data_IF_714826805997
#
_entry.id   IF_714826805997
#
_cell.length_a   1.000
_cell.length_b   1.000
_cell.length_c   1.000
_cell.angle_alpha   90.00
_cell.angle_beta   90.00
_cell.angle_gamma   90.00
#
_symmetry.space_group_name_H-M   'P 1'
#
loop_
_entity.id
_entity.type
_entity.pdbx_description
1 polymer ?
#
# COMPACT_ATOMS: atom_id res chain seq x y z
N UNK A 1 29.67 -22.38 23.63
CA UNK A 1 30.43 -22.51 22.60
C UNK A 1 29.62 -22.15 21.34
N UNK A 2 30.04 -21.46 20.47
CA UNK A 2 30.05 -20.81 19.62
C UNK A 2 30.25 -19.33 19.10
N UNK A 3 31.27 -18.80 18.65
CA UNK A 3 31.89 -17.36 18.69
C UNK A 3 31.20 -16.81 17.24
N UNK A 4 30.98 -15.95 16.69
CA UNK A 4 30.99 -15.91 15.56
C UNK A 4 31.01 -14.46 15.33
N UNK A 5 32.47 -13.73 14.97
CA UNK A 5 32.11 -12.10 14.50
C UNK A 5 31.13 -12.11 13.27
N UNK A 6 30.45 -10.54 13.66
CA UNK A 6 29.46 -9.95 13.00
C UNK A 6 30.28 -9.00 11.97
N UNK A 7 30.35 -9.47 10.64
CA UNK A 7 31.08 -8.87 9.75
C UNK A 7 29.89 -7.84 9.29
N UNK A 8 30.11 -6.34 9.67
CA UNK A 8 29.48 -5.67 9.44
C UNK A 8 29.96 -4.56 9.89
N UNK A 9 31.30 -4.02 9.54
CA UNK A 9 32.23 -3.15 9.48
C UNK A 9 32.40 -2.49 8.35
N UNK A 10 31.79 -1.74 7.89
CA UNK A 10 31.99 -0.86 6.67
C UNK A 10 32.91 0.50 6.97
N UNK A 11 33.74 1.18 6.13
CA UNK A 11 34.85 2.09 6.73
C UNK A 11 33.94 3.12 7.26
N UNK A 12 34.37 3.64 8.35
CA UNK A 12 33.92 4.83 9.07
C UNK A 12 33.90 5.65 8.11
N UNK A 13 32.54 6.40 8.13
CA UNK A 13 32.23 7.46 6.78
C UNK A 13 33.49 8.57 7.72
N UNK A 14 33.69 9.27 6.58
CA UNK A 14 35.00 10.70 7.05
C UNK A 14 34.41 11.65 7.67
N UNK A 15 35.23 12.06 8.46
CA UNK A 15 34.85 13.91 9.01
C UNK A 15 34.23 14.45 8.47
N UNK A 16 32.71 15.02 9.43
CA UNK A 16 32.12 15.86 8.08
C UNK A 16 32.78 17.61 7.81
N UNK A 17 33.79 17.50 8.92
CA UNK A 17 34.50 18.98 9.28
C UNK A 17 35.46 18.55 8.06
N UNK A 18 36.41 17.57 7.40
CA UNK A 18 37.00 17.81 5.98
C UNK A 18 36.51 17.58 4.83
N UNK A 19 35.34 16.83 4.81
CA UNK A 19 34.68 16.82 3.49
C UNK A 19 33.25 16.99 3.25
N UNK A 20 32.78 18.19 3.52
CA UNK A 20 31.81 18.61 3.34
C UNK A 20 30.54 18.43 2.06
N UNK A 21 31.22 18.41 1.34
CA UNK A 21 30.46 17.48 0.24
C UNK A 21 29.88 16.31 -0.21
N UNK A 22 30.53 15.66 0.51
CA UNK A 22 29.98 13.94 1.03
C UNK A 22 29.08 13.91 1.55
N UNK A 23 28.62 14.94 2.57
CA UNK A 23 27.39 15.11 3.14
C UNK A 23 26.29 16.18 2.45
N UNK A 24 26.41 16.28 1.56
CA UNK A 24 25.75 17.71 0.71
C UNK A 24 24.37 17.00 0.17
N UNK A 25 23.03 16.98 0.81
CA UNK A 25 21.91 16.79 -0.16
C UNK A 25 21.82 17.58 -1.03
N UNK A 26 21.22 16.35 -2.14
CA UNK A 26 20.85 17.20 -3.57
C UNK A 26 20.29 17.78 -3.61
N UNK A 27 20.34 18.51 -4.38
CA UNK A 27 18.74 19.51 -4.57
C UNK A 27 17.57 19.31 -5.16
N UNK A 28 17.31 17.65 -5.48
CA UNK A 28 16.32 17.35 -5.41
C UNK A 28 15.51 16.63 -4.08
N UNK A 29 16.01 16.49 -3.29
CA UNK A 29 15.40 16.37 -2.02
C UNK A 29 15.22 17.56 -0.78
N UNK A 30 15.05 18.67 -1.53
CA UNK A 30 14.58 20.05 -1.09
C UNK A 30 13.00 20.60 -0.59
N UNK A 31 12.13 19.57 -1.93
CA UNK A 31 11.20 19.76 -1.96
C UNK A 31 9.68 19.26 -1.14
N UNK A 32 9.77 19.68 -0.30
CA UNK A 32 9.08 18.70 0.85
C UNK A 32 8.37 18.89 2.21
N UNK A 33 9.38 19.84 2.71
CA UNK A 33 9.26 19.84 3.89
C UNK A 33 9.68 21.33 4.56
N UNK A 34 10.23 22.50 4.14
CA UNK A 34 10.54 23.61 4.63
C UNK A 34 8.92 24.55 3.54
N UNK A 35 8.64 25.54 4.56
CA UNK A 35 7.00 26.23 4.25
C UNK A 35 8.13 27.21 3.60
N UNK A 36 7.46 27.67 2.46
CA UNK A 36 7.95 29.08 1.99
C UNK A 36 7.94 30.51 2.49
N UNK A 37 9.62 30.60 3.20
CA UNK A 37 9.47 32.04 3.76
C UNK A 37 10.14 32.69 2.42
N UNK A 38 9.25 33.79 1.98
CA UNK A 38 9.16 34.35 0.74
C UNK A 38 10.38 35.55 1.33
N UNK A 39 11.38 35.36 1.18
CA UNK A 39 12.33 36.87 1.78
C UNK A 39 12.28 37.75 0.37
N UNK A 40 11.54 38.91 0.47
CA UNK A 40 11.29 40.11 -0.20
C UNK A 40 12.64 40.77 0.12
N UNK A 41 13.57 40.80 -0.77
CA UNK A 41 14.68 41.92 -0.32
C UNK A 41 13.90 43.39 -1.30
N UNK A 42 14.08 44.14 -1.03
CA UNK A 42 13.82 45.63 -1.42
C UNK A 42 15.24 45.79 -1.68
N UNK A 43 15.63 46.40 -2.94
CA UNK A 43 16.88 47.37 -2.62
C UNK A 43 16.54 48.38 -4.21
N UNK A 44 16.80 49.80 -3.85
CA UNK A 44 16.00 50.87 -4.36
C UNK A 44 17.40 51.64 -5.27
N UNK A 45 16.81 52.21 -6.43
CA UNK A 45 17.18 53.24 -7.39
C UNK A 45 18.23 52.93 -8.92
N UNK A 46 18.39 54.04 -9.27
CA UNK A 46 17.54 55.57 -9.84
C UNK A 46 17.30 55.19 -10.86
N UNK A 47 16.29 56.39 -11.66
CA UNK A 47 15.45 56.51 -12.51
C UNK A 47 16.83 57.09 -13.77
N UNK A 48 16.19 57.21 -15.09
CA UNK A 48 16.02 57.62 -16.24
C UNK A 48 15.60 56.99 -17.33
N UNK A 49 14.45 57.32 -18.43
CA UNK A 49 13.49 58.05 -18.53
C UNK A 49 12.35 57.23 -19.32
N UNK A 50 11.04 57.31 -19.61
CA UNK A 50 10.13 56.50 -19.80
C UNK A 50 9.92 57.84 -21.36
N UNK A 51 8.96 56.66 -22.22
CA UNK A 51 7.97 57.63 -23.64
C UNK A 51 6.93 57.03 -23.39
N UNK A 52 5.82 57.79 -22.46
CA UNK A 52 4.31 57.21 -22.80
C UNK A 52 3.68 56.77 -24.00
N UNK A 53 2.29 56.42 -23.75
CA UNK A 53 1.01 55.10 -23.71
C UNK A 53 1.08 54.97 -25.32
N UNK A 54 0.04 53.52 -25.38
CA UNK A 54 -0.13 53.27 -26.29
C UNK A 54 -0.92 53.98 -27.55
N UNK A 55 -1.18 53.82 -29.01
CA UNK A 55 -1.83 52.63 -29.04
C UNK A 55 -1.39 51.81 -30.93
N UNK A 56 -1.06 50.11 -30.56
CA UNK A 56 -2.15 49.77 -31.82
C UNK A 56 -2.36 48.34 -31.80
N UNK A 57 -3.85 48.01 -31.54
CA UNK A 57 -3.61 46.21 -32.11
C UNK A 57 -3.28 46.07 -33.08
N UNK A 58 -2.33 44.26 -32.62
CA UNK A 58 -2.05 43.67 -33.78
C UNK A 58 -1.08 42.44 -33.53
N UNK A 59 -1.59 41.59 -33.39
CA UNK A 59 -0.73 40.01 -33.99
C UNK A 59 -0.02 39.71 -32.38
N UNK A 60 -0.63 39.02 -31.08
CA UNK A 60 0.08 38.08 -30.41
C UNK A 60 0.33 36.61 -30.80
N UNK A 61 0.86 36.28 -31.31
CA UNK A 61 1.85 35.14 -31.41
C UNK A 61 3.36 35.36 -31.42
N UNK A 62 3.96 35.67 -30.68
CA UNK A 62 5.22 34.90 -30.40
C UNK A 62 5.47 32.94 -30.38
N UNK A 63 5.76 32.22 -31.42
CA UNK A 63 5.79 31.44 -31.47
C UNK A 63 6.46 30.54 -29.97
N UNK A 64 5.75 29.99 -29.27
CA UNK A 64 6.22 29.08 -28.01
C UNK A 64 7.01 28.72 -28.46
N UNK A 65 7.89 28.51 -27.35
CA UNK A 65 9.41 27.21 -27.46
C UNK A 65 8.52 25.74 -27.25
N UNK A 66 9.02 24.59 -27.77
CA UNK A 66 7.83 23.27 -27.53
C UNK A 66 8.15 23.25 -26.06
N UNK A 67 8.01 22.01 -25.36
CA UNK A 67 7.76 21.91 -23.84
C UNK A 67 9.28 20.83 -23.52
N UNK A 68 9.77 21.25 -22.64
CA UNK A 68 10.84 21.16 -22.25
C UNK A 68 11.38 19.93 -21.52
N UNK A 69 11.40 18.56 -22.71
CA UNK A 69 10.90 17.86 -22.09
C UNK A 69 12.69 16.95 -21.57
N UNK A 70 12.97 15.96 -20.91
CA UNK A 70 14.00 15.26 -20.59
C UNK A 70 14.26 13.69 -21.82
N UNK A 71 15.60 13.32 -22.17
CA UNK A 71 16.22 12.40 -23.13
C UNK A 71 14.96 11.28 -23.17
N UNK A 72 14.43 10.66 -21.68
CA UNK A 72 14.06 9.18 -21.53
C UNK A 72 12.33 9.39 -21.92
N UNK A 73 11.69 10.92 -21.79
CA UNK A 73 10.32 11.40 -22.34
C UNK A 73 10.21 11.83 -23.52
N UNK A 74 11.29 11.45 -24.56
CA UNK A 74 10.82 11.93 -26.05
C UNK A 74 10.07 11.06 -26.85
N UNK A 75 10.43 9.98 -26.19
CA UNK A 75 9.61 9.10 -26.94
C UNK A 75 8.16 8.63 -26.63
N UNK A 76 7.87 9.30 -25.27
CA UNK A 76 6.64 8.70 -24.93
C UNK A 76 5.89 10.44 -25.60
N UNK A 77 6.64 11.36 -25.49
CA UNK A 77 6.10 12.61 -26.88
C UNK A 77 5.84 12.25 -28.22
N UNK A 78 6.54 11.49 -28.79
CA UNK A 78 6.55 10.90 -30.06
C UNK A 78 5.79 10.06 -30.15
N UNK A 79 5.11 9.29 -29.63
CA UNK A 79 4.35 8.57 -29.34
C UNK A 79 2.98 9.03 -29.18
N UNK A 80 3.14 9.90 -28.73
CA UNK A 80 1.52 10.85 -28.42
C UNK A 80 1.24 11.36 -29.65
N UNK A 81 1.92 12.25 -30.11
CA UNK A 81 1.89 12.67 -31.70
C UNK A 81 1.66 11.78 -33.00
N UNK A 82 1.97 10.46 -32.50
CA UNK A 82 1.93 9.52 -34.23
C UNK A 82 0.70 8.66 -33.93
N UNK A 83 -0.33 9.25 -32.82
CA UNK A 83 -1.16 8.57 -32.32
C UNK A 83 -2.56 9.55 -33.27
N UNK A 84 -4.02 8.67 -33.98
CA UNK A 84 -4.89 9.35 -34.14
C UNK A 84 -5.42 10.66 -33.86
N UNK A 85 -5.36 10.58 -32.24
CA UNK A 85 -5.64 11.73 -31.52
C UNK A 85 -4.85 13.46 -32.36
N UNK A 86 -3.45 12.95 -32.53
CA UNK A 86 -2.56 14.26 -32.89
C UNK A 86 -2.81 14.25 -34.62
N UNK A 87 -3.52 12.95 -34.96
CA UNK A 87 -4.07 13.80 -36.43
C UNK A 87 -5.06 14.15 -36.36
N UNK A 88 -5.91 14.00 -35.95
CA UNK A 88 -7.40 14.73 -35.47
C UNK A 88 -7.38 16.45 -34.90
N UNK A 89 -6.01 16.68 -34.15
CA UNK A 89 -5.65 18.16 -34.00
C UNK A 89 -4.83 18.52 -34.92
N UNK A 90 -3.99 18.00 -35.93
CA UNK A 90 -3.54 18.41 -37.10
C UNK A 90 -4.75 18.90 -38.17
N UNK A 91 -5.54 18.06 -38.13
CA UNK A 91 -6.92 18.21 -38.93
C UNK A 91 -7.81 19.63 -38.59
N UNK A 92 -7.78 20.51 -37.54
CA UNK A 92 -8.05 21.56 -37.12
C UNK A 92 -8.04 22.80 -37.96
N UNK A 93 -8.07 22.65 -39.63
CA UNK A 93 -7.76 23.64 -40.16
C UNK A 93 -8.22 23.03 -42.21
N UNK A 94 -8.40 22.20 -42.09
CA UNK A 94 -8.55 21.32 -43.40
C UNK A 94 -10.31 21.11 -43.97
N UNK A 95 -10.77 21.96 -44.67
CA UNK A 95 -12.54 21.63 -44.63
C UNK A 95 -12.36 20.52 -45.92
N UNK A 96 -12.95 19.65 -45.14
CA UNK A 96 -13.24 18.42 -46.28
C UNK A 96 -14.23 18.77 -46.90
N UNK A 97 -14.15 19.31 -47.90
CA UNK A 97 -14.83 19.32 -49.34
C UNK A 97 -14.10 18.12 -50.32
N UNK A 98 -15.11 16.73 -50.79
CA UNK A 98 -14.41 16.10 -51.50
C UNK A 98 -14.93 14.93 -51.07
N UNK A 99 -16.16 13.90 -51.35
CA UNK A 99 -16.22 12.35 -50.91
C UNK A 99 -15.34 12.03 -51.84
N UNK A 100 -14.66 11.08 -51.11
CA UNK A 100 -13.96 9.93 -51.10
C UNK A 100 -14.74 8.77 -51.53
N UNK A 101 -13.90 7.86 -52.63
CA UNK A 101 -15.14 6.96 -52.86
C UNK A 101 -14.81 5.87 -52.01
N UNK A 102 -16.02 4.96 -51.69
CA UNK A 102 -16.08 3.72 -51.37
C UNK A 102 -15.46 2.81 -51.82
N UNK A 103 -14.48 2.62 -51.41
CA UNK A 103 -13.43 0.78 -51.95
C UNK A 103 -14.30 -0.07 -51.16
N UNK A 104 -15.02 -0.55 -52.15
CA UNK A 104 -15.86 -2.34 -51.31
C UNK A 104 -14.55 -3.06 -50.97
N UNK A 105 -14.58 -3.35 -49.43
CA UNK A 105 -13.83 -3.94 -49.11
C UNK A 105 -14.03 -5.73 -49.51
N UNK A 106 -13.32 -6.37 -50.80
CA UNK A 106 -13.58 -7.14 -51.10
C UNK A 106 -13.79 -8.35 -49.95
N UNK A 107 -14.75 -9.66 -50.49
CA UNK A 107 -14.81 -10.38 -49.56
C UNK A 107 -13.76 -10.84 -49.00
N UNK A 108 -13.77 -11.24 -48.11
CA UNK A 108 -12.45 -11.85 -47.45
C UNK A 108 -12.67 -13.16 -47.13
N UNK A 109 -11.85 -14.67 -48.01
CA UNK A 109 -12.36 -15.53 -48.03
C UNK A 109 -11.79 -16.10 -46.51
N UNK A 110 -12.75 -16.13 -45.13
CA UNK A 110 -12.28 -16.31 -44.11
C UNK A 110 -11.97 -18.04 -43.70
N UNK A 111 -12.26 -18.71 -44.61
CA UNK A 111 -11.91 -20.15 -44.82
C UNK A 111 -10.67 -20.42 -44.93
N UNK A 112 -9.94 -19.64 -45.61
CA UNK A 112 -8.37 -19.41 -45.54
C UNK A 112 -8.02 -18.54 -44.89
N UNK A 113 -8.20 -17.48 -44.23
CA UNK A 113 -7.82 -16.89 -42.87
C UNK A 113 -7.69 -17.84 -41.82
N UNK A 114 -8.60 -18.79 -41.73
CA UNK A 114 -8.96 -19.23 -40.54
C UNK A 114 -8.24 -20.59 -40.53
N UNK A 115 -8.12 -21.14 -41.99
CA UNK A 115 -6.48 -22.29 -42.03
C UNK A 115 -5.07 -21.12 -41.48
N UNK A 116 -5.24 -20.45 -42.18
CA UNK A 116 -3.85 -19.45 -41.97
C UNK A 116 -3.31 -19.27 -40.32
N UNK A 117 -4.68 -19.00 -39.80
CA UNK A 117 -4.39 -18.73 -38.23
C UNK A 117 -4.23 -19.91 -37.64
N UNK A 118 -5.30 -21.27 -38.06
CA UNK A 118 -4.73 -22.51 -37.27
C UNK A 118 -3.54 -22.84 -37.71
N UNK A 119 -2.79 -22.94 -38.65
CA UNK A 119 -1.57 -22.98 -38.57
C UNK A 119 -0.38 -21.89 -38.21
N UNK A 120 -0.70 -20.96 -37.74
CA UNK A 120 0.07 -20.42 -37.15
C UNK A 120 0.10 -20.32 -35.69
N UNK A 121 -1.21 -20.57 -35.34
CA UNK A 121 -1.20 -21.07 -33.74
C UNK A 121 -0.67 -22.09 -33.33
N UNK A 122 -0.59 -23.22 -34.63
CA UNK A 122 0.32 -24.96 -34.33
C UNK A 122 1.68 -24.09 -34.17
N UNK A 123 2.05 -23.58 -35.11
CA UNK A 123 3.57 -22.86 -34.97
C UNK A 123 3.79 -22.29 -33.94
N UNK A 124 3.12 -21.10 -33.63
CA UNK A 124 3.34 -20.60 -32.28
C UNK A 124 3.51 -21.95 -30.89
N UNK A 125 2.62 -22.60 -31.34
CA UNK A 125 2.43 -23.90 -29.87
C UNK A 125 3.52 -24.28 -30.14
N UNK A 126 4.22 -25.24 -31.13
CA UNK A 126 5.13 -25.43 -31.15
C UNK A 126 6.72 -25.04 -31.14
N UNK A 127 6.75 -23.72 -31.43
CA UNK A 127 7.87 -22.88 -30.89
C UNK A 127 7.87 -22.94 -29.62
N UNK A 128 7.13 -22.51 -29.18
CA UNK A 128 6.41 -22.03 -27.23
C UNK A 128 7.37 -23.53 -26.83
N UNK A 129 7.05 -24.60 -27.30
CA UNK A 129 6.93 -26.04 -26.77
C UNK A 129 8.76 -26.10 -26.95
N UNK A 130 9.43 -25.77 -27.79
CA UNK A 130 10.24 -25.66 -28.10
C UNK A 130 11.37 -24.36 -27.59
N UNK A 131 10.92 -23.35 -27.23
CA UNK A 131 11.27 -22.27 -26.26
C UNK A 131 11.43 -23.11 -25.04
N UNK A 132 10.20 -23.30 -24.13
CA UNK A 132 10.24 -23.70 -23.10
C UNK A 132 11.61 -25.27 -22.71
N UNK A 133 11.34 -25.80 -24.25
CA UNK A 133 12.71 -26.81 -23.68
C UNK A 133 14.03 -26.31 -24.32
N UNK A 134 13.86 -25.26 -24.44
CA UNK A 134 15.48 -24.55 -24.40
C UNK A 134 15.64 -23.30 -23.74
N UNK A 135 14.79 -23.10 -22.83
CA UNK A 135 14.53 -22.66 -21.56
C UNK A 135 14.28 -23.76 -20.16
N UNK A 136 14.41 -25.29 -20.43
CA UNK A 136 14.96 -25.74 -19.63
C UNK A 136 16.57 -25.57 -19.01
N UNK A 137 16.61 -24.00 -18.68
CA UNK A 137 17.80 -23.56 -18.30
C UNK A 137 17.58 -24.19 -16.50
N UNK A 138 18.30 -24.53 -15.86
CA UNK A 138 18.17 -24.85 -14.30
C UNK A 138 17.92 -23.97 -13.75
N UNK A 139 16.84 -24.13 -12.76
CA UNK A 139 15.75 -23.40 -12.21
C UNK A 139 16.66 -21.91 -10.93
N UNK A 140 16.64 -21.02 -11.29
CA UNK A 140 17.25 -19.87 -10.86
C UNK A 140 17.47 -19.73 -9.18
N UNK A 141 16.91 -20.66 -8.98
CA UNK A 141 17.34 -20.98 -7.40
C UNK A 141 17.07 -22.55 -7.30
N UNK A 142 18.54 -22.78 -7.16
CA UNK A 142 18.84 -24.33 -6.97
C UNK A 142 18.66 -24.45 -5.20
N UNK A 143 17.40 -24.85 -5.08
CA UNK A 143 17.35 -24.96 -3.45
C UNK A 143 19.26 -26.15 -3.35
N UNK A 144 19.75 -25.52 -2.63
CA UNK A 144 20.79 -26.81 -2.32
C UNK A 144 20.32 -28.26 -1.80
N UNK A 145 20.72 -28.77 -3.18
CA UNK A 145 20.35 -30.35 -2.99
C UNK A 145 21.82 -30.98 -2.05
N UNK A 146 21.44 -31.74 -0.87
CA UNK A 146 22.57 -32.54 -0.41
C UNK A 146 22.85 -33.35 -0.70
N UNK A 147 24.23 -34.12 -0.86
CA UNK A 147 25.07 -34.98 -2.14
C UNK A 147 24.02 -36.59 -1.58
N UNK A 148 23.38 -36.28 0.02
CA UNK A 148 22.76 -37.67 0.38
C UNK A 148 21.55 -37.76 -0.29
N UNK A 149 20.77 -36.86 -1.06
CA UNK A 149 19.74 -37.44 -2.28
C UNK A 149 20.13 -36.95 -3.21
N UNK A 150 21.16 -36.76 -4.10
CA UNK A 150 21.21 -37.11 -5.73
C UNK A 150 20.95 -37.85 -6.47
N UNK A 151 21.35 -39.45 -5.45
CA UNK A 151 21.06 -40.52 -6.08
C UNK A 151 19.42 -41.17 -5.69
N UNK A 152 18.73 -40.48 -4.82
CA UNK A 152 17.78 -40.68 -4.26
C UNK A 152 16.62 -40.60 -5.61
N UNK A 153 15.85 -41.54 -6.35
CA UNK A 153 14.83 -41.26 -6.87
C UNK A 153 13.44 -41.40 -6.23
N UNK A 154 12.77 -40.37 -7.02
CA UNK A 154 10.94 -40.08 -6.30
C UNK A 154 10.47 -41.07 -6.39
N UNK A 155 9.60 -42.09 -4.89
CA UNK A 155 8.60 -43.15 -4.91
C UNK A 155 7.67 -42.56 -6.10
N UNK A 156 7.40 -41.77 -6.33
CA UNK A 156 6.33 -41.05 -7.74
C UNK A 156 6.80 -41.18 -9.00
N UNK A 157 8.00 -41.01 -9.30
CA UNK A 157 8.59 -41.69 -10.74
C UNK A 157 8.13 -43.00 -10.73
N UNK A 158 9.12 -43.99 -9.46
CA UNK A 158 8.63 -45.43 -9.55
C UNK A 158 7.51 -45.89 -10.17
N UNK A 159 6.64 -45.30 -8.88
CA UNK A 159 5.04 -45.30 -9.48
C UNK A 159 3.98 -45.02 -11.08
N UNK A 160 5.35 -43.93 -11.31
CA UNK A 160 4.56 -43.64 -13.03
C UNK A 160 5.25 -44.22 -13.81
N UNK A 161 6.51 -44.90 -13.65
CA UNK A 161 7.14 -45.97 -14.36
C UNK A 161 7.08 -47.54 -14.35
N UNK A 162 6.17 -47.82 -13.67
CA UNK A 162 5.15 -49.16 -13.41
C UNK A 162 4.10 -48.71 -14.80
N UNK A 163 4.59 -50.38 -15.26
CA UNK A 163 3.51 -49.63 -16.99
C UNK A 163 2.10 -50.05 -16.34
N UNK A 164 1.12 -49.17 -16.38
CA UNK A 164 -0.37 -49.46 -16.39
C UNK A 164 -0.37 -51.07 -16.21
N UNK A 165 -1.01 -51.42 -15.22
CA UNK A 165 -1.08 -52.77 -15.58
C UNK A 165 -2.30 -53.25 -16.60
N UNK A 166 -1.87 -54.44 -17.65
CA UNK A 166 -2.51 -54.66 -18.42
C UNK A 166 -4.09 -54.23 -18.38
N UNK A 167 -5.07 -53.61 -19.17
CA UNK A 167 -6.14 -53.65 -18.86
C UNK A 167 -6.94 -54.82 -18.42
N UNK A 168 -7.72 -54.83 -17.11
CA UNK A 168 -8.64 -56.07 -16.58
C UNK A 168 -9.58 -56.34 -17.28
N UNK A 169 -9.31 -57.49 -17.66
CA UNK A 169 -10.28 -58.49 -19.33
C UNK A 169 -11.30 -58.17 -18.79
N UNK A 170 -11.83 -57.87 -17.21
CA UNK A 170 -13.85 -57.50 -17.08
C UNK A 170 -13.79 -55.82 -17.62
N UNK A 171 -12.67 -55.31 -18.13
CA UNK A 171 -13.18 -54.12 -18.84
C UNK A 171 -13.88 -54.14 -19.81
N UNK A 172 -13.52 -55.04 -20.56
CA UNK A 172 -13.54 -55.31 -21.54
C UNK A 172 -15.40 -55.57 -21.80
N UNK A 173 -15.99 -56.09 -20.55
CA UNK A 173 -17.81 -55.89 -20.19
C UNK A 173 -17.61 -54.95 -20.51
N UNK A 174 -17.38 -54.13 -20.34
CA UNK A 174 -18.45 -52.84 -19.83
C UNK A 174 -18.59 -51.94 -20.99
N UNK A 175 -19.55 -51.54 -21.25
CA UNK A 175 -20.04 -50.83 -22.53
C UNK A 175 -19.53 -49.15 -22.53
N UNK A 176 -18.58 -48.90 -23.62
CA UNK A 176 -17.69 -47.92 -23.78
C UNK A 176 -18.89 -46.85 -24.40
N UNK A 177 -18.72 -45.36 -23.83
CA UNK A 177 -19.91 -44.57 -24.42
C UNK A 177 -19.46 -44.99 -26.23
N UNK A 178 -20.69 -44.70 -27.30
CA UNK A 178 -20.92 -45.14 -28.94
C UNK A 178 -20.76 -46.34 -29.18
N UNK A 179 -20.56 -47.45 -28.18
CA UNK A 179 -19.93 -48.64 -28.57
C UNK A 179 -21.15 -49.84 -29.48
N UNK A 180 -22.54 -49.25 -29.05
CA UNK A 180 -23.62 -49.90 -29.79
C UNK A 180 -23.68 -49.10 -31.30
N UNK A 181 -23.49 -47.80 -31.35
CA UNK A 181 -23.73 -47.44 -32.33
C UNK A 181 -22.44 -47.95 -33.59
N UNK A 182 -23.44 -48.80 -34.84
CA UNK A 182 -22.25 -49.69 -35.35
C UNK A 182 -22.11 -47.98 -36.41
N UNK A 183 -20.74 -48.19 -37.40
CA UNK A 183 -20.37 -46.99 -38.35
C UNK A 183 -21.86 -46.39 -38.88
N UNK A 184 -22.07 -45.01 -38.83
CA UNK A 184 -23.04 -44.52 -39.89
C UNK A 184 -24.30 -44.10 -38.98
N UNK A 185 -24.73 -44.63 -37.79
CA UNK A 185 -25.70 -43.95 -36.51
C UNK A 185 -25.73 -42.38 -36.06
N UNK A 186 -25.74 -41.81 -36.10
CA UNK A 186 -25.95 -40.34 -35.60
C UNK A 186 -26.86 -40.89 -34.45
N UNK A 187 -26.16 -40.71 -33.12
CA UNK A 187 -27.41 -40.38 -31.88
C UNK A 187 -28.37 -39.04 -32.13
N UNK A 188 -29.53 -39.94 -32.01
CA UNK A 188 -30.76 -38.61 -32.06
C UNK A 188 -31.03 -38.29 -30.95
N UNK A 189 -30.91 -37.21 -30.39
CA UNK A 189 -31.39 -36.45 -29.01
C UNK A 189 -32.79 -36.60 -28.85
N UNK A 190 -33.56 -37.54 -27.61
CA UNK A 190 -34.80 -37.44 -27.29
C UNK A 190 -34.86 -36.18 -27.17
N UNK A 191 -36.09 -35.71 -28.05
CA UNK A 191 -37.55 -35.20 -27.67
C UNK A 191 -38.26 -35.33 -26.58
N UNK A 192 -37.89 -34.00 -25.71
CA UNK A 192 -38.82 -33.92 -24.60
C UNK A 192 -39.82 -34.20 -24.09
N UNK A 193 -40.52 -34.64 -22.70
CA UNK A 193 -41.81 -35.55 -22.81
C UNK A 193 -42.91 -34.62 -23.01
N UNK A 194 -43.64 -34.17 -24.00
CA UNK A 194 -44.93 -33.24 -23.78
C UNK A 194 -45.73 -33.98 -22.42
N UNK A 195 -46.22 -33.24 -21.69
CA UNK A 195 -47.11 -34.06 -20.80
C UNK A 195 -48.85 -33.77 -21.38
N UNK A 196 -49.00 -35.07 -21.19
CA UNK A 196 -50.22 -35.88 -21.33
C UNK A 196 -51.20 -34.92 -20.54
N UNK A 197 -52.50 -34.74 -21.47
CA UNK A 197 -53.57 -34.07 -21.30
C UNK A 197 -54.64 -34.97 -20.69
N UNK A 198 -54.47 -34.77 -19.29
CA UNK A 198 -55.39 -36.12 -18.45
C UNK A 198 -56.69 -35.29 -18.48
N UNK A 199 -58.05 -35.70 -18.79
CA UNK A 199 -59.71 -35.60 -18.70
C UNK A 199 -60.05 -36.04 -17.73
N UNK A 200 -60.60 -35.10 -16.66
CA UNK A 200 -61.04 -35.87 -15.42
C UNK A 200 -62.64 -34.82 -14.53
N UNK A 201 -63.77 -35.02 -15.10
CA UNK A 201 -64.45 -33.99 -14.84
C UNK A 201 -65.12 -34.02 -13.50
N UNK A 202 -65.65 -32.56 -12.45
CA UNK A 202 -66.49 -32.94 -11.95
C UNK A 202 -66.17 -32.69 -10.44
N UNK A 203 -66.69 -32.33 -9.05
CA UNK A 203 -67.26 -31.16 -8.71
C UNK A 203 -66.89 -30.67 -7.94
N UNK A 204 -66.58 -29.51 -7.53
CA UNK A 204 -67.24 -28.67 -6.01
C UNK A 204 -65.72 -28.65 -4.92
N UNK A 205 -65.29 -27.63 -4.61
CA UNK A 205 -65.84 -26.29 -3.88
C UNK A 205 -64.06 -25.32 -3.98
N UNK A 206 -65.07 -24.19 -4.00
CA UNK A 206 -63.84 -22.79 -3.91
C UNK A 206 -63.61 -22.80 -1.94
N UNK A 207 -62.74 -21.49 -1.45
CA UNK A 207 -61.98 -20.50 -1.87
C UNK A 207 -60.57 -20.33 -1.77
N UNK A 208 -59.91 -19.45 -2.92
CA UNK A 208 -59.40 -18.13 -2.39
C UNK A 208 -57.98 -17.85 -2.16
N UNK A 209 -56.83 -17.07 -3.04
CA UNK A 209 -56.27 -16.46 -2.53
C UNK A 209 -55.51 -15.91 -4.18
N UNK A 210 -55.64 -14.66 -4.68
CA UNK A 210 -55.34 -13.66 -5.33
C UNK A 210 -54.12 -14.66 -6.18
N UNK A 211 -54.04 -14.72 -7.28
CA UNK A 211 -53.12 -14.87 -8.81
C UNK A 211 -54.20 -14.52 -9.85
N UNK A 212 -53.72 -13.44 -10.41
CA UNK A 212 -54.87 -13.03 -11.30
C UNK A 212 -54.92 -13.65 -12.53
N UNK A 213 -55.88 -14.48 -12.92
CA UNK A 213 -56.15 -15.54 -13.92
C UNK A 213 -56.22 -14.31 -15.18
N UNK A 214 -54.85 -14.36 -16.17
CA UNK A 214 -55.86 -14.05 -17.61
C UNK A 214 -56.50 -14.66 -18.52
N UNK A 215 -57.50 -14.74 -17.91
CA UNK A 215 -58.69 -15.16 -18.91
C UNK A 215 -58.39 -14.60 -19.83
N UNK A 216 -57.99 -14.74 -20.88
CA UNK A 216 -58.37 -13.60 -22.12
C UNK A 216 -59.95 -14.02 -22.47
N UNK A 217 -60.66 -13.08 -21.61
CA UNK A 217 -61.86 -12.76 -22.21
C UNK A 217 -61.74 -11.77 -23.95
N UNK A 218 -62.07 -12.73 -24.63
CA UNK A 218 -61.75 -12.48 -26.02
C UNK A 218 -63.26 -11.88 -26.28
N UNK A 219 -63.51 -10.44 -25.44
CA UNK A 219 -64.86 -9.94 -26.08
C UNK A 219 -64.51 -9.35 -27.22
N UNK A 220 -65.64 -9.29 -28.18
CA UNK A 220 -65.44 -9.14 -29.90
C UNK A 220 -65.44 -7.86 -30.06
N UNK A 221 -64.08 -7.40 -29.55
CA UNK A 221 -63.11 -5.93 -30.31
C UNK A 221 -61.81 -7.13 -30.99
N UNK A 222 -61.93 -6.32 -32.25
CA UNK A 222 -60.73 -7.02 -33.52
C UNK A 222 -59.28 -6.52 -32.80
N UNK A 223 -58.96 -7.81 -32.00
CA UNK A 223 -57.57 -7.64 -31.52
C UNK A 223 -56.55 -7.26 -32.44
N UNK A 224 -56.34 -6.50 -32.98
CA UNK A 224 -54.83 -6.10 -33.80
C UNK A 224 -53.65 -7.05 -33.15
N UNK A 225 -53.66 -8.04 -33.45
CA UNK A 225 -51.96 -8.91 -33.26
C UNK A 225 -51.01 -8.81 -33.78
N UNK A 226 -50.87 -8.51 -34.65
CA UNK A 226 -49.50 -7.13 -35.33
C UNK A 226 -49.40 -6.54 -34.17
N UNK A 227 -50.52 -5.37 -33.86
CA UNK A 227 -49.91 -5.05 -32.49
C UNK A 227 -49.44 -4.96 -30.95
N UNK A 228 -50.21 -6.53 -31.00
CA UNK A 228 -50.32 -7.17 -29.81
C UNK A 228 -48.82 -7.83 -29.42
N UNK A 229 -48.40 -8.42 -30.58
CA UNK A 229 -47.35 -8.75 -30.98
C UNK A 229 -45.78 -8.25 -30.98
N UNK A 230 -46.13 -7.23 -31.55
CA UNK A 230 -45.19 -5.83 -31.37
C UNK A 230 -44.66 -5.35 -30.70
N UNK A 231 -45.73 -5.19 -29.72
CA UNK A 231 -45.58 -4.95 -27.83
C UNK A 231 -45.08 -5.65 -27.16
N UNK A 232 -45.85 -6.70 -27.87
CA UNK A 232 -44.99 -8.58 -26.71
C UNK A 232 -43.62 -8.30 -26.81
N UNK A 233 -42.83 -8.51 -28.12
CA UNK A 233 -41.93 -8.84 -28.89
C UNK A 233 -40.69 -7.58 -27.98
N UNK A 234 -41.52 -6.14 -28.09
CA UNK A 234 -40.56 -5.44 -27.12
C UNK A 234 -40.55 -5.35 -26.25
N UNK A 235 -41.14 -5.87 -25.12
CA UNK A 235 -41.13 -6.47 -23.70
C UNK A 235 -40.79 -7.72 -23.23
N UNK A 236 -40.39 -8.59 -24.52
CA UNK A 236 -39.81 -9.95 -23.97
C UNK A 236 -38.41 -9.78 -23.78
N UNK A 237 -38.25 -10.04 -22.40
CA UNK A 237 -37.29 -10.28 -21.96
C UNK A 237 -35.90 -10.81 -23.01
N UNK A 238 -34.72 -10.55 -23.35
CA UNK A 238 -34.06 -11.27 -23.76
C UNK A 238 -33.04 -12.50 -23.33
N UNK A 239 -33.77 -13.55 -23.82
CA UNK A 239 -32.77 -14.69 -22.91
C UNK A 239 -31.80 -15.08 -23.36
N UNK A 240 -30.68 -15.16 -22.53
CA UNK A 240 -29.23 -15.06 -22.84
C UNK A 240 -29.24 -16.51 -22.67
N UNK A 241 -28.08 -17.32 -23.18
CA UNK A 241 -27.83 -18.58 -23.05
C UNK A 241 -27.13 -18.96 -22.03
N UNK A 242 -27.33 -19.56 -21.69
CA UNK A 242 -26.61 -20.48 -20.06
C UNK A 242 -25.00 -20.44 -20.12
N UNK A 243 -24.43 -20.43 -21.04
CA UNK A 243 -23.42 -20.19 -20.75
C UNK A 243 -22.41 -18.35 -20.60
N UNK A 244 -23.63 -17.55 -21.00
CA UNK A 244 -23.37 -15.70 -20.84
C UNK A 244 -23.92 -15.33 -19.46
N UNK A 245 -24.76 -16.29 -19.13
CA UNK A 245 -25.61 -16.44 -17.52
C UNK A 245 -24.45 -16.56 -16.63
N UNK A 246 -23.84 -17.99 -16.81
CA UNK A 246 -22.77 -18.37 -15.88
C UNK A 246 -21.54 -17.66 -16.24
N UNK A 247 -21.16 -16.78 -17.40
CA UNK A 247 -20.21 -16.10 -17.07
C UNK A 247 -20.23 -14.99 -16.26
N UNK A 248 -21.56 -14.50 -16.46
CA UNK A 248 -22.14 -12.87 -15.84
C UNK A 248 -22.06 -13.54 -14.34
N UNK A 249 -22.44 -14.49 -13.97
CA UNK A 249 -22.24 -14.43 -12.32
C UNK A 249 -20.85 -14.90 -11.93
N UNK A 250 -19.57 -15.56 -12.70
CA UNK A 250 -18.32 -15.60 -12.39
C UNK A 250 -17.61 -14.07 -12.10
N UNK A 251 -18.31 -13.45 -13.13
CA UNK A 251 -17.47 -12.28 -13.00
C UNK A 251 -18.07 -11.23 -11.92
N UNK A 252 -19.27 -11.70 -11.32
CA UNK A 252 -20.13 -10.61 -10.34
C UNK A 252 -19.16 -11.15 -9.21
N UNK A 253 -19.22 -12.99 -8.86
CA UNK A 253 -18.34 -13.35 -8.09
C UNK A 253 -17.48 -12.61 -7.69
N UNK A 254 -16.34 -12.65 -8.57
CA UNK A 254 -15.11 -12.01 -8.36
C UNK A 254 -15.37 -10.45 -8.26
N UNK A 255 -16.23 -9.72 -8.32
CA UNK A 255 -16.42 -8.34 -8.33
C UNK A 255 -16.71 -8.12 -6.67
N UNK A 256 -17.33 -9.25 -5.94
CA UNK A 256 -18.06 -9.52 -4.59
C UNK A 256 -16.57 -9.87 -3.83
N UNK A 257 -15.78 -10.75 -4.27
CA UNK A 257 -14.46 -11.58 -3.88
C UNK A 257 -13.67 -10.39 -3.74
N UNK A 258 -13.39 -9.54 -4.50
CA UNK A 258 -12.59 -8.27 -4.69
C UNK A 258 -13.29 -7.31 -4.00
N UNK A 259 -14.37 -7.12 -3.17
CA UNK A 259 -14.60 -5.60 -2.99
C UNK A 259 -14.73 -6.22 -0.78
N UNK A 260 -14.69 -7.35 -0.95
CA UNK A 260 -14.47 -8.12 0.53
C UNK A 260 -12.97 -7.98 0.87
N UNK A 261 -11.95 -8.46 -0.28
CA UNK A 261 -10.60 -8.53 0.19
C UNK A 261 -10.34 -6.23 0.03
N UNK A 262 -11.07 -6.08 -0.23
CA UNK A 262 -10.48 -4.64 -0.35
C UNK A 262 -11.21 -4.08 1.01
N UNK A 263 -12.60 -4.19 1.36
CA UNK A 263 -12.89 -4.01 3.32
C UNK A 263 -12.25 -4.46 4.36
N UNK A 264 -11.63 -5.62 3.87
CA UNK A 264 -11.30 -6.35 4.88
C UNK A 264 -9.72 -6.47 5.01
N UNK A 265 -8.85 -6.65 4.34
CA UNK A 265 -7.55 -7.06 4.08
C UNK A 265 -6.50 -5.91 3.85
N UNK A 266 -7.31 -4.99 2.66
CA UNK A 266 -6.71 -3.80 1.57
C UNK A 266 -6.29 -3.52 2.92
N UNK A 267 -4.93 -2.25 3.26
CA UNK A 267 -4.31 -1.78 3.96
C UNK A 267 -4.07 -2.39 5.12
N UNK A 268 -4.81 -2.96 5.56
CA UNK A 268 -4.62 -3.69 6.93
C UNK A 268 -3.03 -3.76 7.66
N UNK A 269 -2.36 -3.31 8.48
CA UNK A 269 -1.30 -3.25 8.18
C UNK A 269 -0.48 -4.71 9.31
N UNK A 270 0.20 -5.36 8.83
CA UNK A 270 0.52 -7.18 9.74
C UNK A 270 0.45 -7.09 11.09
N UNK A 271 0.08 -7.95 11.77
CA UNK A 271 0.23 -7.98 13.53
C UNK A 271 1.57 -8.04 13.78
N UNK A 272 2.23 -8.45 13.33
CA UNK A 272 3.94 -8.53 13.59
C UNK A 272 4.34 -7.13 13.36
N UNK A 273 4.22 -5.91 12.84
CA UNK A 273 4.60 -4.57 12.60
C UNK A 273 4.07 -3.71 14.06
N UNK A 274 2.69 -4.08 14.03
CA UNK A 274 2.02 -3.51 15.24
C UNK A 274 2.79 -3.73 16.80
N UNK A 275 3.29 -5.11 16.75
CA UNK A 275 3.70 -5.98 17.77
C UNK A 275 5.09 -5.02 17.66
N UNK A 276 6.04 -5.19 17.00
CA UNK A 276 7.33 -4.68 16.74
C UNK A 276 7.59 -2.92 17.30
N UNK A 277 6.03 -2.51 16.65
CA UNK A 277 6.13 -0.65 17.05
C UNK A 277 6.02 -0.43 18.82
N UNK A 278 4.69 -1.37 19.46
CA UNK A 278 4.90 -1.78 20.67
C UNK A 278 6.16 -2.20 21.65
N UNK A 279 6.81 -3.44 20.91
CA UNK A 279 8.03 -3.46 21.05
C UNK A 279 9.12 -2.19 21.65
N UNK A 280 9.13 -1.71 20.59
CA UNK A 280 10.28 -0.19 20.36
C UNK A 280 9.75 0.70 21.29
N UNK A 281 8.38 1.00 21.77
CA UNK A 281 7.59 2.05 22.56
C UNK A 281 8.28 1.60 23.90
N UNK A 282 7.91 0.20 24.18
CA UNK A 282 8.26 -0.13 25.90
C UNK A 282 9.97 -0.43 25.86
N UNK A 283 10.45 -0.17 24.80
CA UNK A 283 12.26 -0.31 24.77
C UNK A 283 12.82 1.30 25.29
N UNK A 284 11.73 2.21 24.46
CA UNK A 284 12.02 3.62 24.35
C UNK A 284 11.57 3.97 26.40
N UNK A 285 10.19 3.34 26.57
CA UNK A 285 9.89 3.65 27.70
C UNK A 285 11.29 3.50 28.65
N UNK A 286 11.20 2.04 29.00
CA UNK A 286 12.46 1.79 29.83
C UNK A 286 14.03 1.98 29.52
N UNK A 287 14.28 2.42 28.27
CA UNK A 287 15.38 3.54 28.27
C UNK A 287 15.21 5.04 29.06
N UNK A 288 14.30 5.22 28.42
CA UNK A 288 14.30 6.59 29.37
C UNK A 288 14.08 6.70 30.99
N UNK A 289 13.46 5.62 31.30
CA UNK A 289 12.57 5.16 32.73
C UNK A 289 14.55 4.92 33.15
N UNK A 290 15.41 4.41 32.97
CA UNK A 290 16.92 3.93 33.72
C UNK A 290 17.85 5.25 32.97
N UNK A 291 17.67 6.07 31.92
CA UNK A 291 18.27 6.74 31.69
C UNK A 291 18.55 7.97 32.87
N UNK A 292 19.87 8.00 33.32
CA UNK A 292 20.45 8.77 34.56
C UNK A 292 19.92 9.86 34.37
N UNK A 293 19.60 11.01 34.82
CA UNK A 293 19.14 12.12 35.16
C UNK A 293 20.55 13.18 34.23
N UNK A 294 20.61 13.89 32.96
CA UNK A 294 21.48 14.38 32.85
C UNK A 294 22.86 15.52 33.39
N UNK A 295 21.89 15.97 34.36
CA UNK A 295 22.42 17.11 35.24
C UNK A 295 23.34 16.18 36.54
N UNK A 296 22.91 14.63 37.04
CA UNK A 296 23.76 13.91 37.83
C UNK A 296 24.63 13.42 37.60
N UNK A 297 26.14 14.54 38.40
CA UNK A 297 27.22 14.22 38.45
C UNK A 297 27.84 12.98 38.75
N UNK A 298 29.08 12.02 37.40
CA UNK A 298 29.50 10.89 38.04
C UNK A 298 29.57 10.16 39.70
N UNK A 299 29.57 9.26 39.98
CA UNK A 299 29.64 8.95 41.37
C UNK A 299 29.01 10.25 42.89
N UNK A 300 27.79 10.45 41.99
CA UNK A 300 27.01 10.98 42.97
C UNK A 300 25.51 10.70 43.28
N UNK A 301 24.86 10.48 44.06
CA UNK A 301 23.23 9.96 44.08
C UNK A 301 22.53 11.24 44.05
N UNK A 302 20.96 11.40 43.72
CA UNK A 302 19.85 12.60 44.09
C UNK A 302 19.75 12.01 45.54
N UNK A 303 19.81 13.04 46.28
CA UNK A 303 19.42 12.95 47.37
C UNK A 303 17.84 13.21 48.06
N UNK A 304 16.68 11.54 48.56
CA UNK A 304 15.31 11.78 48.42
C UNK A 304 14.81 13.32 49.28
N UNK A 305 13.73 13.59 48.69
CA UNK A 305 13.15 14.68 48.86
C UNK A 305 13.38 14.92 50.39
N UNK A 306 12.29 13.33 51.09
CA UNK A 306 11.87 13.55 52.45
C UNK A 306 13.20 13.95 53.31
N UNK A 307 14.26 13.04 52.97
CA UNK A 307 15.43 13.48 54.11
C UNK A 307 16.25 14.86 53.49
N UNK A 308 15.88 15.44 51.96
CA UNK A 308 16.65 17.17 52.05
C UNK A 308 16.04 17.81 53.07
N UNK A 309 14.35 17.87 52.97
CA UNK A 309 13.72 18.46 53.97
C UNK A 309 14.06 18.36 55.21
N UNK A 310 14.26 17.31 55.67
CA UNK A 310 14.82 17.05 57.22
C UNK A 310 16.00 17.31 57.39
N UNK A 311 16.50 17.73 56.59
CA UNK A 311 17.75 18.46 56.74
C UNK A 311 17.82 19.57 56.71
N UNK A 312 16.99 20.38 56.11
CA UNK A 312 17.28 22.09 55.72
C UNK A 312 15.90 22.13 57.16
N UNK A 313 15.27 21.54 56.97
CA UNK A 313 14.59 21.60 58.88
C UNK A 313 15.40 21.70 59.93
N UNK A 314 16.64 20.76 60.29
CA UNK A 314 17.49 21.05 61.17
C UNK A 314 18.80 21.81 60.77
N UNK A 315 19.26 22.37 59.77
CA UNK A 315 19.97 23.55 59.50
C UNK A 315 19.01 24.57 59.67
N UNK A 316 17.65 25.07 59.37
CA UNK A 316 16.94 26.53 59.67
C UNK A 316 16.83 26.26 61.22
N UNK A 317 16.74 25.18 61.93
CA UNK A 317 16.58 25.22 63.90
C UNK A 317 18.21 25.66 64.27
N UNK A 318 19.13 24.75 63.56
CA UNK A 318 20.52 25.14 64.12
C UNK A 318 20.76 26.59 63.57
N UNK A 319 20.80 27.60 62.62
CA UNK A 319 20.74 28.95 62.32
C UNK A 319 19.71 29.41 63.25
N UNK A 320 18.88 29.32 63.81
CA UNK A 320 17.76 30.14 65.08
C UNK A 320 18.59 29.63 66.08
N UNK A 321 19.31 28.89 66.68
CA UNK A 321 19.84 28.51 67.67
C UNK A 321 20.99 29.11 67.81
N UNK A 322 22.14 29.42 66.49
CA UNK A 322 23.41 30.65 66.52
C UNK A 322 22.94 31.98 66.85
N UNK A 323 21.63 32.04 65.87
CA UNK A 323 21.40 33.39 65.77
C UNK A 323 20.82 33.61 67.71
N UNK A 324 20.25 33.29 68.40
CA UNK A 324 20.14 33.45 69.88
C UNK A 324 21.21 33.51 70.39
N UNK A 325 22.36 32.84 70.23
CA UNK A 325 23.48 32.54 70.85
C UNK A 325 24.60 34.01 70.53
N UNK A 326 24.17 34.07 69.19
CA UNK A 326 24.85 35.65 69.05
C UNK A 326 23.89 36.92 69.38
N UNK A 327 22.91 37.00 69.65
CA UNK A 327 22.14 38.00 70.35
C UNK A 327 22.06 38.28 71.45
N UNK A 328 22.68 36.79 72.64
CA UNK A 328 22.62 36.51 73.81
C UNK A 328 24.74 37.18 74.34
N UNK A 329 25.29 37.60 73.63
CA UNK A 329 26.25 38.02 73.92
C UNK A 329 26.21 39.76 74.50
N UNK A 330 27.18 39.63 75.24
CA UNK A 330 27.45 41.06 75.74
C UNK A 330 27.60 42.26 74.98
N UNK A 331 26.76 43.37 74.69
CA UNK A 331 27.41 44.64 73.90
C UNK A 331 28.61 45.01 73.75
N UNK A 332 29.56 44.87 74.71
CA UNK A 332 30.52 45.14 74.77
C UNK A 332 31.54 44.01 74.35
N UNK A 333 32.44 43.71 73.60
CA UNK A 333 33.32 42.59 73.00
C UNK A 333 35.10 43.10 73.57
N UNK A 334 35.16 43.29 74.04
CA UNK A 334 36.58 44.44 74.42
C UNK A 334 37.44 43.12 74.90
N UNK A 335 37.05 41.66 75.43
CA UNK A 335 37.93 40.58 75.54
C UNK A 335 38.43 40.03 74.44
N UNK A 336 39.74 39.76 74.00
CA UNK A 336 39.84 38.84 73.17
C UNK A 336 39.32 37.57 72.55
N UNK A 337 38.41 37.05 74.47
CA UNK A 337 37.96 35.60 74.20
C UNK A 337 36.51 35.80 74.15
N UNK A 338 35.85 36.85 73.97
CA UNK A 338 34.49 37.65 73.60
C UNK A 338 34.81 37.56 71.73
N UNK A 339 35.96 38.25 71.43
CA UNK A 339 35.87 38.51 70.02
C UNK A 339 35.72 37.10 69.49
N UNK A 340 37.02 36.40 69.74
CA UNK A 340 37.10 34.78 69.16
C UNK A 340 35.80 34.31 69.32
N UNK A 341 35.19 34.43 69.88
CA UNK A 341 33.65 33.38 70.30
C UNK A 341 32.83 34.51 69.54
N UNK A 342 32.51 35.57 69.27
CA UNK A 342 31.78 35.91 68.60
C UNK A 342 32.14 35.81 66.86
N UNK A 343 33.30 35.62 66.23
CA UNK A 343 33.76 35.17 64.90
C UNK A 343 33.70 33.79 64.74
N UNK A 344 33.70 32.72 65.82
CA UNK A 344 33.10 31.74 65.52
C UNK A 344 31.85 31.37 65.38
N UNK A 345 31.29 31.94 65.76
CA UNK A 345 29.70 31.87 65.70
C UNK A 345 29.38 32.74 64.40
N UNK A 346 29.67 33.56 63.90
CA UNK A 346 29.47 34.19 62.60
C UNK A 346 30.35 33.14 61.49
N UNK A 347 31.03 32.67 61.59
CA UNK A 347 31.80 31.34 60.82
C UNK A 347 30.82 30.51 60.77
N UNK A 348 30.12 29.80 62.05
CA UNK A 348 29.70 28.85 62.06
C UNK A 348 28.29 28.89 61.22
N UNK A 349 27.63 30.63 61.22
CA UNK A 349 26.49 31.36 60.84
C UNK A 349 26.71 30.94 59.26
N UNK A 350 27.63 31.82 58.37
CA UNK A 350 27.93 31.30 57.38
C UNK A 350 27.94 30.16 56.47
N UNK A 351 28.58 29.06 57.25
CA UNK A 351 28.45 27.34 56.78
C UNK A 351 26.90 26.92 56.80
N UNK A 352 26.26 27.24 57.76
CA UNK A 352 24.81 27.06 57.70
C UNK A 352 23.83 27.73 56.58
N UNK A 353 24.24 28.99 56.67
CA UNK A 353 23.79 29.80 55.29
C UNK A 353 24.00 29.22 53.98
N UNK A 354 25.69 28.97 53.85
CA UNK A 354 25.87 28.07 52.77
C UNK A 354 25.00 26.72 52.58
N UNK A 355 25.25 25.92 53.53
CA UNK A 355 24.35 24.56 53.72
C UNK A 355 22.51 24.66 53.27
N UNK A 356 22.26 25.43 54.00
CA UNK A 356 20.25 26.09 53.94
C UNK A 356 20.87 26.63 52.22
N UNK A 357 21.28 27.52 51.64
CA UNK A 357 21.56 27.76 49.89
C UNK A 357 21.81 26.27 49.05
N UNK A 358 22.44 25.31 49.88
CA UNK A 358 22.34 24.23 48.75
C UNK A 358 21.01 23.40 48.60
N UNK A 359 20.41 23.32 50.34
CA UNK A 359 19.53 22.20 50.49
C UNK A 359 17.86 22.98 50.16
N UNK A 360 18.21 24.40 49.97
CA UNK A 360 16.74 25.01 49.57
C UNK A 360 16.94 24.37 47.84
N UNK A 361 17.91 24.14 47.59
CA UNK A 361 17.34 23.45 45.52
C UNK A 361 16.60 22.27 45.78
N UNK A 362 15.43 22.11 44.59
CA UNK A 362 15.00 21.24 44.56
C UNK A 362 15.69 19.56 44.59
N UNK A 363 16.94 19.68 43.49
CA UNK A 363 17.71 18.70 43.54
C UNK A 363 19.13 19.09 44.16
N UNK A 364 19.17 17.72 45.18
CA UNK A 364 20.47 17.86 46.26
C UNK A 364 21.20 16.50 45.47
N UNK A 365 22.51 16.59 45.31
CA UNK A 365 23.18 15.29 45.02
C UNK A 365 24.21 15.14 45.86
N UNK A 366 24.60 14.10 46.54
CA UNK A 366 25.79 13.52 47.75
C UNK A 366 26.25 12.74 46.75
N UNK A 367 27.77 13.35 47.20
CA UNK A 367 28.99 12.05 46.99
C UNK A 367 28.89 10.81 47.63
N UNK A 368 29.03 9.82 46.46
CA UNK A 368 29.07 8.39 47.20
C UNK A 368 30.10 8.18 48.04
N UNK A 369 30.27 8.00 49.75
CA UNK A 369 31.30 7.35 50.38
C UNK A 369 32.16 6.31 49.83
N UNK A 370 32.99 5.91 48.49
CA UNK A 370 33.72 4.58 48.18
C UNK A 370 34.55 4.28 49.21
#
# INVERSE_FOLDING_TARGET
MCEGPSRISGPIPPDPTLFPNYYKRPFSARGRLEGNAQKLDFTSGPLDPVPNPYPALGSARQVQPGPRIRPSGKDFLEKGQKGMLSLLMQLEGISLDGGLPVKRKESKDHEKENVRRIKEIQKKCKEKERAQEHSQSKPVKALWKSQKYENVESKVKAKLQESSPPPNPEALKFLRAYSRCGPGIKPCRPLSPRPARTKAGADAEAPEALGAEIKMQVEGRSIDFIKHNARNAKRAPLRRSQSLQALAELLEQRHREQEEYNTNQKGHVPQYLLERKELWRRQMEERLRNLPDPDTPPGHTMMPESQRLETLSNLKQSQEQLIKDLVMLPVRADTLSMQKRRIELERKLSQIEEAIKIFSRPKVFIKLDS
#
